data_IF_855967051880
#
_entry.id   IF_855967051880
#
_cell.length_a   1.000
_cell.length_b   1.000
_cell.length_c   1.000
_cell.angle_alpha   90.00
_cell.angle_beta   90.00
_cell.angle_gamma   90.00
#
_symmetry.space_group_name_H-M   'P 1'
#
loop_
_entity.id
_entity.type
_entity.pdbx_description
1 polymer ?
#
# COMPACT_ATOMS: atom_id res chain seq x y z
N UNK A 1 -14.21 -27.34 -14.70
CA UNK A 1 -13.49 -26.21 -13.97
C UNK A 1 -12.73 -25.37 -14.67
N UNK A 2 -13.94 -23.82 -14.68
CA UNK A 2 -14.05 -23.24 -16.02
C UNK A 2 -12.68 -22.70 -15.88
N UNK A 3 -11.94 -22.51 -17.75
CA UNK A 3 -10.76 -21.56 -17.90
C UNK A 3 -10.95 -20.02 -16.56
N UNK A 4 -11.97 -19.41 -17.29
CA UNK A 4 -12.40 -18.29 -16.12
C UNK A 4 -11.74 -18.92 -14.88
N UNK A 5 -11.89 -19.09 -13.95
CA UNK A 5 -11.58 -19.42 -12.64
C UNK A 5 -10.56 -19.71 -12.81
N UNK A 6 -9.53 -20.40 -13.78
CA UNK A 6 -8.28 -20.45 -13.38
C UNK A 6 -7.49 -19.37 -13.72
N UNK A 7 -8.29 -18.24 -15.16
CA UNK A 7 -7.44 -17.03 -15.81
C UNK A 7 -7.40 -16.36 -14.21
N UNK A 8 -8.72 -15.94 -13.94
CA UNK A 8 -8.83 -15.26 -12.25
C UNK A 8 -8.31 -15.46 -11.17
N UNK A 9 -8.13 -16.97 -10.76
CA UNK A 9 -6.99 -16.92 -9.54
C UNK A 9 -5.54 -16.83 -9.94
N UNK A 10 -5.40 -17.33 -11.23
CA UNK A 10 -3.78 -17.19 -12.21
C UNK A 10 -3.49 -15.22 -12.37
N UNK A 11 -4.18 -14.71 -12.48
CA UNK A 11 -4.22 -13.53 -13.53
C UNK A 11 -4.25 -12.55 -12.06
N UNK A 12 -5.05 -12.80 -11.55
CA UNK A 12 -5.55 -11.65 -10.27
C UNK A 12 -5.03 -11.98 -8.83
N UNK A 13 -5.12 -13.37 -8.26
CA UNK A 13 -4.11 -13.28 -6.93
C UNK A 13 -3.08 -13.89 -6.68
N UNK A 14 -2.44 -14.44 -7.88
CA UNK A 14 -1.11 -14.88 -7.74
C UNK A 14 0.11 -13.37 -7.76
N UNK A 15 -0.61 -12.90 -8.73
CA UNK A 15 -0.19 -11.61 -9.18
C UNK A 15 -0.32 -10.53 -8.40
N UNK A 16 -1.24 -10.01 -7.78
CA UNK A 16 -1.43 -9.46 -6.36
C UNK A 16 -0.50 -10.00 -5.08
N UNK A 17 -0.23 -10.70 -5.03
CA UNK A 17 0.55 -11.35 -4.08
C UNK A 17 2.04 -10.47 -4.35
N UNK A 18 2.54 -10.73 -5.86
CA UNK A 18 3.69 -10.37 -6.01
C UNK A 18 3.71 -8.66 -6.12
N UNK A 19 3.06 -7.95 -6.28
CA UNK A 19 3.11 -6.44 -6.72
C UNK A 19 1.82 -5.99 -6.56
N UNK A 20 0.64 -6.37 -5.98
CA UNK A 20 -0.50 -5.62 -5.64
C UNK A 20 -1.33 -5.15 -6.94
N UNK A 21 -2.18 -4.65 -7.17
CA UNK A 21 -2.84 -3.95 -8.48
C UNK A 21 -2.16 -3.63 -9.62
N UNK A 22 -1.00 -2.97 -9.36
CA UNK A 22 0.05 -2.84 -10.34
C UNK A 22 0.55 -3.59 -11.07
N UNK A 23 0.75 -5.17 -10.22
CA UNK A 23 1.13 -6.45 -11.91
C UNK A 23 -0.74 -6.89 -12.28
N UNK A 24 -1.01 -6.64 -11.11
CA UNK A 24 -2.55 -7.51 -11.56
C UNK A 24 -3.47 -7.40 -12.19
N UNK A 25 -3.82 -6.04 -12.21
CA UNK A 25 -4.64 -4.95 -12.90
C UNK A 25 -3.98 -5.01 -14.63
N UNK A 26 -3.02 -4.93 -14.70
CA UNK A 26 -2.43 -4.78 -16.36
C UNK A 26 -2.53 -6.26 -16.74
N UNK A 27 -2.29 -7.54 -16.13
CA UNK A 27 -2.41 -8.90 -16.41
C UNK A 27 -3.88 -9.29 -16.53
N UNK A 28 -4.20 -8.99 -15.70
CA UNK A 28 -6.05 -8.91 -15.86
C UNK A 28 -6.92 -8.62 -16.79
N UNK A 29 -6.05 -7.42 -17.46
CA UNK A 29 -6.94 -6.51 -18.80
C UNK A 29 -6.55 -7.57 -19.67
N UNK A 30 -5.00 -7.55 -19.98
CA UNK A 30 -4.36 -8.53 -20.92
C UNK A 30 -4.93 -9.95 -21.08
N UNK A 31 -5.51 -10.18 -20.03
CA UNK A 31 -5.94 -11.93 -20.24
C UNK A 31 -7.44 -12.05 -20.44
N UNK A 32 -7.90 -11.01 -21.04
CA UNK A 32 -9.77 -10.51 -21.70
C UNK A 32 -10.41 -10.40 -20.13
N UNK A 33 -9.95 -10.29 -19.19
CA UNK A 33 -11.21 -9.98 -17.81
C UNK A 33 -11.46 -8.48 -18.27
N UNK A 34 -12.81 -8.18 -18.08
CA UNK A 34 -13.78 -7.23 -18.07
C UNK A 34 -13.02 -6.04 -17.38
N UNK A 35 -12.89 -5.01 -17.41
CA UNK A 35 -12.41 -3.65 -16.39
C UNK A 35 -13.77 -3.47 -15.31
N UNK A 36 -14.46 -4.22 -15.23
CA UNK A 36 -15.37 -4.23 -14.05
C UNK A 36 -15.44 -4.83 -13.17
N UNK A 37 -14.99 -6.12 -13.40
CA UNK A 37 -14.46 -7.07 -12.88
C UNK A 37 -12.74 -6.83 -12.06
N UNK A 38 -11.74 -6.36 -13.02
CA UNK A 38 -10.30 -5.90 -12.45
C UNK A 38 -10.91 -5.13 -11.28
N UNK A 39 -11.40 -4.33 -11.75
CA UNK A 39 -11.81 -2.92 -10.70
C UNK A 39 -12.46 -3.34 -9.61
N UNK A 40 -13.29 -4.04 -9.59
CA UNK A 40 -14.06 -4.81 -8.25
C UNK A 40 -13.02 -5.92 -7.11
N UNK A 41 -12.37 -6.48 -8.13
CA UNK A 41 -11.08 -7.33 -7.51
C UNK A 41 -10.31 -6.77 -6.51
N UNK A 42 -9.41 -5.84 -7.72
CA UNK A 42 -8.27 -4.78 -7.37
C UNK A 42 -8.74 -4.09 -6.06
N UNK A 43 -10.35 -3.92 -6.38
CA UNK A 43 -10.65 -3.00 -4.98
C UNK A 43 -11.29 -3.82 -3.65
N UNK A 44 -11.49 -4.74 -3.97
CA UNK A 44 -11.99 -5.62 -1.99
C UNK A 44 -10.62 -6.14 -1.77
N UNK A 45 -9.75 -6.70 -2.75
CA UNK A 45 -8.15 -7.26 -2.49
C UNK A 45 -7.66 -6.18 -1.45
N UNK A 46 -7.52 -5.03 -1.81
CA UNK A 46 -6.61 -3.93 -1.39
C UNK A 46 -7.26 -3.11 -0.39
N UNK A 47 -9.10 -3.37 0.02
CA UNK A 47 -9.68 -2.54 1.05
C UNK A 47 -9.42 -3.89 2.10
N UNK A 48 -9.65 -4.94 1.92
CA UNK A 48 -9.36 -5.65 2.86
C UNK A 48 -7.96 -6.05 3.67
N UNK A 49 -6.71 -5.36 2.73
CA UNK A 49 -5.48 -5.10 3.31
C UNK A 49 -4.91 -4.04 4.02
N UNK A 50 -6.17 -3.18 4.08
CA UNK A 50 -6.08 -1.94 4.95
C UNK A 50 -6.33 -1.95 6.64
N UNK A 51 -6.99 -3.25 6.97
CA UNK A 51 -7.20 -3.64 8.60
C UNK A 51 -5.80 -4.60 9.03
N UNK A 52 -5.56 -5.22 7.85
CA UNK A 52 -4.56 -6.12 8.17
C UNK A 52 -2.91 -5.30 8.00
N UNK A 53 -3.00 -4.47 7.50
CA UNK A 53 -1.73 -3.15 7.57
C UNK A 53 -2.33 -2.08 8.66
N UNK A 54 -2.95 -2.22 9.32
CA UNK A 54 -3.62 -1.94 10.97
C UNK A 54 -3.27 -2.02 12.19
N UNK A 55 -3.21 -3.59 11.48
CA UNK A 55 -3.06 -4.72 12.75
C UNK A 55 -1.41 -4.74 13.07
N UNK A 56 -0.93 -5.12 11.65
CA UNK A 56 0.58 -5.19 11.82
C UNK A 56 0.84 -4.05 11.97
N UNK A 57 1.07 -2.73 11.94
CA UNK A 57 1.16 -1.33 12.63
C UNK A 57 0.88 -1.80 14.29
N UNK A 58 -0.38 -1.78 14.54
CA UNK A 58 -0.37 -1.55 16.07
C UNK A 58 -0.06 -2.86 17.27
N UNK A 59 0.29 -4.24 16.46
CA UNK A 59 1.03 -5.13 17.09
C UNK A 59 2.51 -4.66 17.41
N UNK A 60 2.90 -4.28 16.13
CA UNK A 60 4.69 -3.69 15.81
C UNK A 60 4.89 -3.19 17.28
N UNK A 61 3.82 -1.54 17.56
CA UNK A 61 3.67 -1.11 18.34
C UNK A 61 3.37 -1.11 19.55
N UNK A 62 2.70 -2.15 19.45
CA UNK A 62 2.96 -2.50 21.03
C UNK A 62 4.00 -3.55 21.12
N UNK A 63 4.24 -4.22 20.91
CA UNK A 63 5.46 -5.01 20.95
C UNK A 63 6.81 -4.42 21.52
N UNK A 64 7.16 -3.11 20.62
CA UNK A 64 8.27 -2.45 21.06
C UNK A 64 7.83 -1.83 22.54
N UNK A 65 6.76 -1.57 22.95
CA UNK A 65 5.92 -0.68 24.12
C UNK A 65 6.52 -1.51 25.25
N UNK A 66 6.12 -2.97 25.10
CA UNK A 66 5.71 -4.35 26.03
C UNK A 66 7.20 -4.51 26.45
N UNK A 67 8.28 -5.01 25.00
CA UNK A 67 9.88 -5.24 25.67
C UNK A 67 10.49 -4.10 26.12
N UNK A 68 9.85 -2.69 25.86
CA UNK A 68 10.13 -1.86 26.61
C UNK A 68 10.25 -1.39 28.23
N UNK A 69 9.53 -1.61 28.40
CA UNK A 69 8.45 -2.54 30.28
C UNK A 69 9.21 -3.68 30.66
N UNK A 70 10.13 -4.55 30.13
CA UNK A 70 10.77 -5.37 30.94
C UNK A 70 12.12 -4.74 30.97
N UNK A 71 12.65 -4.62 32.46
CA UNK A 71 13.96 -3.95 32.46
C UNK A 71 15.23 -4.29 32.09
N UNK A 72 15.67 -5.85 31.33
CA UNK A 72 16.52 -6.33 30.39
C UNK A 72 17.08 -6.04 29.02
N UNK A 73 15.92 -5.20 28.27
CA UNK A 73 15.99 -4.86 27.06
C UNK A 73 16.33 -3.72 26.98
N UNK A 74 15.85 -2.34 27.83
CA UNK A 74 16.35 -0.90 28.69
C UNK A 74 17.76 -1.39 28.86
N UNK A 75 18.33 -1.94 28.79
CA UNK A 75 19.87 -2.01 29.48
C UNK A 75 20.80 -2.87 28.30
N UNK A 76 20.25 -3.31 27.64
CA UNK A 76 21.20 -3.80 26.53
C UNK A 76 20.84 -2.49 25.25
N UNK A 77 19.71 -1.93 25.30
CA UNK A 77 19.17 -0.79 24.29
C UNK A 77 20.00 0.62 24.81
N UNK A 78 20.50 0.59 25.75
CA UNK A 78 21.32 1.68 26.47
C UNK A 78 22.62 1.23 26.15
N UNK A 79 23.18 0.44 26.24
CA UNK A 79 24.22 -0.11 25.30
C UNK A 79 24.43 -0.36 23.83
N UNK A 80 23.80 -0.36 23.12
CA UNK A 80 23.71 -0.41 21.74
C UNK A 80 23.34 1.04 21.38
N UNK A 81 22.42 1.70 22.46
CA UNK A 81 22.96 3.39 22.16
C UNK A 81 23.97 3.96 22.16
N UNK A 82 24.66 3.48 22.85
CA UNK A 82 25.78 3.92 23.12
C UNK A 82 26.82 4.02 21.93
N UNK A 83 26.61 3.14 21.47
CA UNK A 83 27.60 2.40 20.35
C UNK A 83 27.30 2.86 18.70
N UNK A 84 25.66 2.80 18.89
CA UNK A 84 25.61 3.59 17.37
C UNK A 84 25.03 5.24 17.33
N UNK A 85 25.62 6.12 17.39
CA UNK A 85 25.53 7.33 16.51
C UNK A 85 24.07 8.36 16.68
N UNK A 86 23.91 8.72 17.42
CA UNK A 86 22.88 9.74 17.98
C UNK A 86 22.75 11.14 17.77
N UNK A 87 23.18 11.14 16.63
CA UNK A 87 22.90 11.99 15.73
C UNK A 87 22.24 12.06 14.20
N UNK A 88 22.11 11.02 13.47
CA UNK A 88 22.07 10.84 12.17
C UNK A 88 20.49 10.36 12.22
N UNK A 89 20.17 9.74 12.98
CA UNK A 89 18.93 8.73 13.40
C UNK A 89 17.74 9.84 13.45
N UNK A 90 18.09 10.51 14.70
CA UNK A 90 17.10 11.67 15.08
C UNK A 90 16.59 12.67 14.14
N UNK A 91 17.46 13.02 13.51
CA UNK A 91 17.37 14.22 12.66
C UNK A 91 16.44 13.79 11.10
N UNK A 92 16.82 12.24 10.94
CA UNK A 92 15.73 12.37 9.80
C UNK A 92 14.31 11.84 10.22
N UNK A 93 14.30 11.20 11.23
CA UNK A 93 12.91 10.73 12.00
C UNK A 93 11.97 11.77 11.76
N UNK A 94 13.07 13.03 12.22
CA UNK A 94 11.82 14.56 12.32
C UNK A 94 11.49 14.82 10.66
N UNK A 95 12.29 14.95 9.48
CA UNK A 95 11.88 15.38 8.44
C UNK A 95 10.71 14.29 8.23
N UNK A 96 10.87 13.18 8.24
CA UNK A 96 9.48 12.27 7.69
C UNK A 96 8.39 12.42 9.05
N UNK A 97 8.15 12.80 9.76
CA UNK A 97 7.35 13.36 10.54
C UNK A 97 6.71 14.28 10.16
N UNK A 98 7.75 15.43 9.78
CA UNK A 98 6.85 17.30 9.82
C UNK A 98 6.50 17.00 8.23
N UNK A 99 7.26 16.00 7.31
CA UNK A 99 6.33 16.04 5.99
C UNK A 99 5.19 15.55 6.06
N UNK A 100 5.10 14.08 6.55
CA UNK A 100 3.36 13.78 6.85
C UNK A 100 2.59 14.68 7.77
N UNK A 101 2.91 15.65 8.99
CA UNK A 101 2.20 16.47 9.56
C UNK A 101 1.96 17.59 8.49
N UNK A 102 2.39 17.84 6.93
CA UNK A 102 2.27 18.93 6.57
C UNK A 102 1.57 18.53 5.55
N UNK A 103 1.42 17.41 4.95
CA UNK A 103 0.49 16.85 3.76
C UNK A 103 -1.13 16.65 4.36
N UNK A 104 -0.86 15.99 5.83
CA UNK A 104 -1.84 15.69 6.40
C UNK A 104 -2.81 14.60 5.74
N UNK A 105 -3.98 14.72 6.03
CA UNK A 105 -4.71 13.92 5.69
C UNK A 105 -5.05 13.38 4.10
N UNK A 106 -4.51 14.98 3.49
CA UNK A 106 -4.31 14.41 1.76
C UNK A 106 -3.28 13.96 1.58
N UNK A 107 -2.38 14.13 1.99
CA UNK A 107 -1.54 13.04 1.57
C UNK A 107 -1.49 11.28 1.63
N UNK A 108 -2.49 11.16 2.04
CA UNK A 108 -2.82 9.65 2.45
C UNK A 108 -4.21 9.21 1.60
N UNK A 109 -4.69 10.07 0.42
CA UNK A 109 -5.02 9.86 -0.21
C UNK A 109 -4.48 9.83 -1.74
N UNK A 110 -3.20 11.05 -1.90
CA UNK A 110 -2.68 11.09 -3.04
C UNK A 110 -0.93 9.93 -2.79
N UNK A 111 -0.94 9.60 -1.70
CA UNK A 111 -0.08 8.31 -1.36
C UNK A 111 -0.86 6.81 -2.08
N UNK A 112 -2.17 7.21 -1.60
CA UNK A 112 -2.68 5.65 -2.19
C UNK A 112 -3.45 5.31 -3.85
N UNK A 113 -3.57 6.95 -4.54
CA UNK A 113 -3.80 6.96 -5.49
C UNK A 113 -2.50 6.88 -6.47
N UNK A 114 -1.56 6.99 -5.88
CA UNK A 114 -0.01 6.64 -7.05
C UNK A 114 0.31 5.10 -7.37
N UNK A 115 -0.23 4.82 -8.75
CA UNK A 115 0.24 2.85 -8.78
C UNK A 115 1.78 3.11 -8.57
N UNK A 116 2.11 3.66 -7.84
CA UNK A 116 4.14 3.31 -8.10
C UNK A 116 3.97 2.33 -7.32
N UNK A 117 5.87 1.36 -7.51
CA UNK A 117 6.31 0.97 -5.97
C UNK A 117 6.52 1.96 -5.19
N UNK A 118 6.35 1.52 -3.91
CA UNK A 118 6.34 2.41 -2.18
C UNK A 118 5.34 3.58 -2.28
N UNK A 119 4.86 3.24 -3.21
CA UNK A 119 3.00 4.01 -2.71
C UNK A 119 1.82 3.00 -3.04
N UNK A 120 1.09 3.27 -2.68
CA UNK A 120 -0.56 2.51 -2.29
C UNK A 120 -1.20 2.34 -0.86
N UNK A 121 -1.49 1.00 -0.67
CA UNK A 121 -2.75 1.03 0.48
C UNK A 121 -1.52 0.55 1.75
N UNK A 122 -0.53 0.01 1.57
CA UNK A 122 0.33 -0.07 2.72
C UNK A 122 1.03 1.20 3.05
N UNK A 123 1.46 1.85 2.41
CA UNK A 123 2.32 2.84 2.58
C UNK A 123 1.31 4.30 3.17
N UNK A 124 -0.18 4.54 2.71
CA UNK A 124 -1.07 5.29 2.76
C UNK A 124 -1.70 5.21 4.31
N UNK A 125 -1.97 3.52 4.73
CA UNK A 125 -2.14 3.30 5.77
C UNK A 125 -1.21 3.27 6.93
N UNK A 126 0.22 3.23 7.15
CA UNK A 126 1.40 3.69 7.35
C UNK A 126 1.34 5.02 8.04
N UNK A 127 0.84 5.92 6.80
CA UNK A 127 0.83 7.16 6.61
C UNK A 127 -0.29 7.88 7.78
N UNK A 128 -1.56 7.12 7.36
CA UNK A 128 -2.71 7.45 8.47
C UNK A 128 -2.11 6.85 9.81
N UNK A 129 -1.41 6.33 10.07
CA UNK A 129 -1.23 5.48 11.75
C UNK A 129 -0.79 6.34 12.40
N UNK A 130 0.67 6.80 11.23
CA UNK A 130 2.06 7.90 12.56
C UNK A 130 1.35 9.42 12.18
N UNK A 131 0.41 9.56 11.18
CA UNK A 131 -0.45 11.28 11.08
C UNK A 131 -1.57 10.84 12.37
N UNK A 132 -2.02 9.98 13.03
CA UNK A 132 -2.88 9.47 14.01
C UNK A 132 -4.51 10.20 13.31
N UNK A 133 -4.56 9.92 12.15
CA UNK A 133 -5.75 9.99 11.07
C UNK A 133 -7.21 9.18 11.62
N UNK A 134 -8.23 9.82 12.31
CA UNK A 134 -8.95 8.77 12.40
C UNK A 134 -9.70 7.49 11.11
N UNK A 135 -10.02 6.55 12.12
CA UNK A 135 -10.23 5.76 10.85
C UNK A 135 -10.70 5.17 9.79
N UNK A 136 -11.67 5.42 9.97
CA UNK A 136 -13.04 6.53 9.06
C UNK A 136 -12.35 7.07 7.95
N UNK A 137 -12.26 8.58 8.34
CA UNK A 137 -11.70 9.46 6.98
C UNK A 137 -10.22 8.51 6.50
N UNK A 138 -9.27 7.87 7.49
CA UNK A 138 -8.33 7.11 6.63
C UNK A 138 -8.20 6.12 5.55
N UNK A 139 -9.77 5.55 5.57
CA UNK A 139 -10.14 4.39 5.16
C UNK A 139 -11.06 4.43 3.98
N UNK A 140 -11.89 5.89 4.20
CA UNK A 140 -12.38 6.56 3.19
C UNK A 140 -11.49 7.28 2.13
N UNK A 141 -10.16 7.74 2.73
CA UNK A 141 -9.40 8.41 1.59
C UNK A 141 -8.54 7.22 0.83
N UNK A 142 -8.11 6.27 1.46
CA UNK A 142 -7.58 4.93 0.87
C UNK A 142 -8.36 4.85 -0.03
N UNK A 143 -9.80 4.21 0.39
CA UNK A 143 -10.35 3.53 -0.46
C UNK A 143 -10.39 4.75 -2.08
N UNK A 144 -10.64 5.84 -2.27
CA UNK A 144 -11.01 6.51 -3.13
C UNK A 144 -9.49 6.83 -4.00
N UNK A 145 -8.28 6.63 -3.19
CA UNK A 145 -7.11 6.76 -3.77
C UNK A 145 -6.90 5.59 -4.95
N UNK A 146 -7.51 4.03 -3.82
CA UNK A 146 -7.80 2.72 -4.35
C UNK A 146 -8.63 3.16 -5.96
N UNK A 147 -9.83 3.80 -5.97
CA UNK A 147 -10.56 3.51 -7.19
C UNK A 147 -9.70 4.43 -8.49
N UNK A 148 -9.18 5.57 -7.42
CA UNK A 148 -8.29 5.94 -8.52
C UNK A 148 -7.10 5.29 -9.42
N UNK A 149 -6.43 4.91 -8.79
CA UNK A 149 -4.90 4.09 -9.00
C UNK A 149 -5.70 3.52 -10.00
N UNK A 150 -6.58 2.34 -9.60
CA UNK A 150 -6.78 0.95 -10.53
C UNK A 150 -7.43 1.52 -11.56
N UNK A 151 -8.53 2.66 -11.81
CA UNK A 151 -8.96 3.26 -13.04
C UNK A 151 -7.57 4.02 -13.96
N UNK A 152 -6.95 4.46 -13.22
CA UNK A 152 -5.45 5.03 -14.11
C UNK A 152 -4.67 3.92 -14.83
N UNK A 153 -4.60 2.90 -14.04
CA UNK A 153 -4.05 1.27 -14.77
C UNK A 153 -4.87 0.78 -15.53
N UNK A 154 -6.67 0.64 -15.34
CA UNK A 154 -7.06 0.10 -16.57
C UNK A 154 -7.05 0.91 -18.40
N UNK A 155 -6.84 2.52 -17.84
CA UNK A 155 -7.18 2.90 -18.88
C UNK A 155 -5.35 3.21 -19.57
N UNK A 156 -4.70 3.54 -18.95
CA UNK A 156 -3.16 2.96 -19.25
C UNK A 156 -3.44 2.10 -20.01
N UNK A 157 -3.82 0.44 -19.21
CA UNK A 157 -3.26 -0.61 -20.35
C UNK A 157 -3.97 -0.73 -21.43
N UNK A 158 -5.44 -0.27 -21.61
CA UNK A 158 -6.23 -0.47 -22.55
C UNK A 158 -5.57 0.39 -23.74
N UNK A 159 -5.11 2.11 -23.16
CA UNK A 159 -4.54 2.62 -24.70
C UNK A 159 -3.09 2.04 -25.24
N UNK A 160 -2.45 1.22 -23.95
CA UNK A 160 -1.29 0.96 -24.56
C UNK A 160 -1.54 -0.73 -25.52
N UNK A 161 -2.33 -1.29 -25.23
CA UNK A 161 -2.95 -2.34 -25.95
C UNK A 161 -3.77 -2.35 -27.22
N UNK A 162 -4.48 -0.87 -27.34
CA UNK A 162 -4.71 -0.34 -28.64
C UNK A 162 -4.07 0.15 -29.14
N UNK A 163 -2.84 0.58 -28.78
CA UNK A 163 -1.36 1.25 -29.62
C UNK A 163 -0.97 0.37 -30.04
N UNK A 164 -0.80 -0.49 -29.49
CA UNK A 164 0.26 -1.79 -30.00
C UNK A 164 -0.49 -2.80 -31.02
N UNK A 165 -1.63 -2.80 -31.02
CA UNK A 165 -2.29 -3.40 -32.05
C UNK A 165 -2.05 -2.35 -33.36
N UNK A 166 -2.32 -1.40 -33.17
CA UNK A 166 -2.51 -0.22 -34.26
C UNK A 166 -0.95 -0.48 -34.71
N UNK A 167 -0.23 -0.47 -34.30
CA UNK A 167 1.24 -0.27 -34.79
C UNK A 167 1.39 -2.10 -35.45
N UNK A 168 0.92 -2.74 -34.98
CA UNK A 168 1.03 -4.16 -36.20
C UNK A 168 0.09 -4.74 -37.04
N UNK A 169 -1.01 -3.82 -37.15
CA UNK A 169 -2.02 -4.32 -38.21
C UNK A 169 -1.44 -3.29 -39.45
#
# INVERSE_FOLDING_TARGET
>A
MNKIILTFIGAHFAPFGLGGRKISVPLGISLGLSPGVVLLLAFALDFIQIPIFYLVYSGIGRLIFYTRSKSFVARIAKLARARTSKAKTKQKKNRILKWAKKVGPFGIFVVAAIPFFGCGVWTATLLAYITKTKKPLAYFLISLGILISTLFLIFTTKGFLIGINAFFE
#
